data_IF_232093445929
#
_entry.id   IF_232093445929
#
_cell.length_a   1.000
_cell.length_b   1.000
_cell.length_c   1.000
_cell.angle_alpha   90.00
_cell.angle_beta   90.00
_cell.angle_gamma   90.00
#
_symmetry.space_group_name_H-M   'P 1'
#
loop_
_entity.id
_entity.type
_entity.pdbx_description
1 polymer ?
#
# COMPACT_ATOMS: atom_id res chain seq x y z
N UNK A 1 -11.75 25.77 4.38
CA UNK A 1 -10.43 25.51 4.44
C UNK A 1 -9.61 24.12 5.05
N UNK A 2 -10.44 24.09 6.05
CA UNK A 2 -10.29 22.68 6.66
C UNK A 2 -9.68 21.54 5.91
N UNK A 3 -10.69 21.34 4.81
CA UNK A 3 -11.03 19.85 3.92
C UNK A 3 -9.92 20.32 2.95
N UNK A 4 -8.97 21.21 2.13
CA UNK A 4 -8.06 21.33 2.30
C UNK A 4 -7.02 20.66 2.55
N UNK A 5 -6.61 21.47 3.70
CA UNK A 5 -5.76 20.78 4.92
C UNK A 5 -5.65 19.50 4.79
N UNK A 6 -6.98 18.54 5.35
CA UNK A 6 -6.88 17.32 5.46
C UNK A 6 -6.57 16.55 3.98
N UNK A 7 -6.79 16.69 2.71
CA UNK A 7 -6.60 16.33 1.78
C UNK A 7 -4.99 16.71 1.23
N UNK A 8 -4.93 17.31 1.61
CA UNK A 8 -2.79 18.00 1.72
C UNK A 8 -2.19 16.85 2.60
N UNK A 9 -1.94 16.72 3.72
CA UNK A 9 -1.80 15.60 4.79
C UNK A 9 -2.36 14.36 4.57
N UNK A 10 -3.19 14.06 3.65
CA UNK A 10 -3.46 12.68 3.56
C UNK A 10 -3.46 12.07 2.46
N UNK A 11 -2.77 13.01 0.87
CA UNK A 11 -2.18 12.77 0.14
C UNK A 11 -0.21 12.85 0.08
N UNK A 12 -0.44 13.90 0.81
CA UNK A 12 1.29 14.06 1.33
C UNK A 12 1.31 13.06 1.74
N UNK A 13 1.02 12.43 2.56
CA UNK A 13 1.72 11.23 3.62
C UNK A 13 1.56 9.84 2.79
N UNK A 14 0.14 9.52 1.99
CA UNK A 14 0.27 8.72 1.02
C UNK A 14 1.61 8.24 -0.09
N UNK A 15 1.84 9.18 -0.73
CA UNK A 15 3.03 9.36 -1.54
C UNK A 15 3.87 8.96 -0.92
N UNK A 16 4.94 9.78 0.57
CA UNK A 16 5.53 9.61 0.79
C UNK A 16 5.28 7.84 1.16
N UNK A 17 4.31 7.30 1.87
CA UNK A 17 4.26 5.83 1.91
C UNK A 17 4.63 5.05 0.84
N UNK A 18 3.85 5.53 -0.32
CA UNK A 18 4.14 4.73 -1.94
C UNK A 18 5.48 4.97 -2.30
N UNK A 19 6.58 5.89 -2.14
CA UNK A 19 7.92 5.85 -1.94
C UNK A 19 8.68 3.98 -1.30
N UNK A 20 8.58 4.70 -0.19
CA UNK A 20 8.70 3.65 0.56
C UNK A 20 8.37 2.06 0.51
N UNK A 21 6.95 2.10 0.13
CA UNK A 21 6.57 0.44 -0.79
C UNK A 21 7.13 0.18 -2.26
N UNK A 22 6.94 1.34 -2.76
CA UNK A 22 8.27 0.85 -4.27
C UNK A 22 9.46 0.82 -4.18
N UNK A 23 10.31 0.99 -2.74
CA UNK A 23 11.37 0.93 -2.59
C UNK A 23 11.48 -0.71 -1.97
N UNK A 24 10.50 -1.15 -0.95
CA UNK A 24 10.10 -2.40 -0.15
C UNK A 24 9.67 -3.19 -1.37
N UNK A 25 9.12 -3.22 -2.44
CA UNK A 25 8.70 -4.32 -3.50
C UNK A 25 10.20 -4.49 -3.94
N UNK A 26 10.55 -3.39 -4.74
CA UNK A 26 11.75 -3.72 -5.42
C UNK A 26 12.96 -4.83 -4.64
N UNK A 27 12.94 -4.47 -3.32
CA UNK A 27 14.39 -5.08 -2.65
C UNK A 27 13.24 -6.28 -1.73
N UNK A 28 12.37 -6.39 -1.98
CA UNK A 28 12.16 -7.62 -1.61
C UNK A 28 11.75 -8.80 -3.19
N UNK A 29 11.59 -7.99 -3.85
CA UNK A 29 11.89 -9.06 -5.68
C UNK A 29 13.62 -9.36 -5.45
N UNK A 30 14.18 -8.45 -5.18
CA UNK A 30 15.66 -8.62 -5.37
C UNK A 30 16.05 -10.00 -4.17
N UNK A 31 15.89 -9.73 -3.11
CA UNK A 31 15.75 -10.72 -2.16
C UNK A 31 15.20 -12.27 -2.29
N UNK A 32 13.84 -11.98 -3.00
CA UNK A 32 13.28 -13.77 -3.35
C UNK A 32 12.25 -13.19 -4.43
N UNK A 33 12.29 -13.75 -5.80
CA UNK A 33 11.29 -13.57 -6.69
C UNK A 33 9.89 -13.80 -6.24
N UNK A 34 9.68 -14.99 -6.04
CA UNK A 34 8.70 -15.52 -5.60
C UNK A 34 7.51 -14.78 -4.46
N UNK A 35 8.49 -14.10 -3.88
CA UNK A 35 7.87 -13.37 -2.65
C UNK A 35 6.45 -12.53 -3.06
N UNK A 36 5.78 -12.21 -3.79
CA UNK A 36 5.01 -11.57 -4.18
C UNK A 36 4.28 -12.71 -5.33
N UNK A 37 4.28 -14.02 -5.37
CA UNK A 37 3.48 -15.15 -5.75
C UNK A 37 2.12 -15.20 -6.17
N UNK A 38 1.68 -14.68 -4.89
CA UNK A 38 0.30 -14.46 -4.97
C UNK A 38 -0.55 -13.30 -5.32
N UNK A 39 0.24 -12.67 -5.81
CA UNK A 39 -0.39 -11.26 -6.15
C UNK A 39 -0.55 -11.05 -7.98
N UNK A 40 0.08 -12.29 -8.66
CA UNK A 40 0.27 -12.45 -10.18
C UNK A 40 -1.38 -13.52 -10.51
N UNK A 41 -1.51 -13.03 -12.01
CA UNK A 41 -2.88 -13.86 -12.74
C UNK A 41 -2.16 -15.22 -12.21
N UNK A 42 -3.77 -16.01 -11.69
CA UNK A 42 -3.62 -17.26 -11.91
C UNK A 42 -2.62 -18.35 -13.29
N UNK A 43 -2.91 -17.63 -14.37
CA UNK A 43 -2.17 -18.32 -15.18
C UNK A 43 -0.81 -18.17 -15.16
N UNK A 44 -0.32 -17.41 -14.96
CA UNK A 44 1.16 -17.20 -14.42
C UNK A 44 1.49 -17.97 -12.66
N UNK A 45 0.80 -18.38 -11.92
CA UNK A 45 1.15 -18.71 -11.05
C UNK A 45 1.11 -20.76 -11.07
N UNK A 46 -0.05 -20.74 -11.92
CA UNK A 46 0.25 -22.02 -12.24
C UNK A 46 0.75 -22.28 -13.11
N UNK A 47 1.71 -21.34 -14.50
CA UNK A 47 2.84 -21.55 -15.20
C UNK A 47 4.04 -22.08 -14.47
N UNK A 48 4.47 -20.93 -13.63
CA UNK A 48 5.46 -20.90 -12.33
C UNK A 48 5.71 -22.78 -11.42
N UNK A 49 4.26 -23.34 -11.38
CA UNK A 49 4.10 -24.59 -10.92
C UNK A 49 4.91 -24.76 -9.68
N UNK A 50 5.29 -24.04 -8.90
CA UNK A 50 6.25 -24.10 -7.77
C UNK A 50 4.85 -23.23 -6.58
N UNK A 51 5.27 -23.90 -5.22
CA UNK A 51 4.58 -23.01 -3.98
C UNK A 51 5.43 -21.74 -3.85
N UNK A 52 5.15 -20.81 -3.49
CA UNK A 52 6.12 -19.93 -2.69
C UNK A 52 6.90 -20.31 -1.84
N UNK A 53 8.36 -20.13 -1.57
CA UNK A 53 9.22 -20.94 -1.28
C UNK A 53 9.80 -20.17 0.05
N UNK A 54 9.84 -21.18 1.56
CA UNK A 54 10.30 -20.39 2.88
C UNK A 54 10.95 -19.04 2.46
N UNK A 55 12.01 -19.05 1.58
CA UNK A 55 12.62 -17.38 1.64
C UNK A 55 11.71 -16.58 1.12
N UNK A 56 10.60 -16.89 0.25
CA UNK A 56 9.87 -15.79 -0.64
C UNK A 56 8.52 -15.76 0.72
N UNK A 57 7.94 -16.49 1.55
CA UNK A 57 7.42 -16.15 2.76
C UNK A 57 7.79 -14.88 3.57
N UNK A 58 9.33 -15.67 4.04
CA UNK A 58 9.81 -14.83 4.88
C UNK A 58 10.20 -13.38 4.41
N UNK A 59 10.22 -13.62 3.34
CA UNK A 59 10.65 -12.14 2.57
C UNK A 59 9.57 -11.25 2.69
N UNK A 60 8.54 -11.73 2.36
CA UNK A 60 6.97 -11.07 2.52
C UNK A 60 6.78 -10.64 3.59
N UNK A 61 6.74 -11.96 4.56
CA UNK A 61 6.76 -11.09 5.93
C UNK A 61 7.70 -9.90 6.42
N UNK A 62 8.96 -9.76 6.20
CA UNK A 62 9.49 -8.49 6.49
C UNK A 62 9.32 -7.22 5.75
N UNK A 63 9.09 -7.57 4.49
CA UNK A 63 8.79 -6.22 3.68
C UNK A 63 7.29 -5.68 3.90
N UNK A 64 5.99 -6.38 4.25
CA UNK A 64 4.59 -6.18 5.36
C UNK A 64 5.31 -5.73 6.48
N UNK A 65 6.19 -6.18 7.80
CA UNK A 65 6.48 -5.49 8.64
C UNK A 65 7.04 -4.06 8.75
N UNK A 66 7.97 -3.95 7.36
CA UNK A 66 8.88 -3.04 7.19
C UNK A 66 7.80 -1.56 6.85
N UNK A 67 6.90 -2.29 5.97
CA UNK A 67 5.71 -1.16 5.31
C UNK A 67 4.81 -0.66 6.41
N UNK A 68 4.24 -1.64 7.14
CA UNK A 68 3.30 -1.10 7.89
C UNK A 68 3.79 -1.06 9.35
N UNK A 69 4.83 -1.89 9.95
CA UNK A 69 5.43 -1.07 11.17
C UNK A 69 6.30 -0.27 11.25
N UNK A 70 7.14 -0.68 10.21
CA UNK A 70 8.16 0.67 10.46
C UNK A 70 8.00 1.77 9.66
N UNK A 71 7.30 1.82 8.75
CA UNK A 71 7.02 3.45 7.98
C UNK A 71 5.59 3.35 8.08
N UNK A 72 4.91 2.43 8.26
CA UNK A 72 3.47 3.01 7.84
C UNK A 72 2.77 3.62 9.22
N UNK A 73 2.96 2.97 10.56
CA UNK A 73 2.61 3.46 11.77
C UNK A 73 3.52 4.95 12.00
N UNK A 74 4.72 4.70 12.32
CA UNK A 74 5.50 6.34 12.16
C UNK A 74 4.69 7.52 11.48
N UNK A 75 4.37 7.11 10.16
CA UNK A 75 4.12 8.44 9.03
C UNK A 75 2.68 8.67 9.24
N UNK A 76 1.73 7.37 9.61
CA UNK A 76 0.07 7.68 10.17
C UNK A 76 0.29 8.51 11.58
N UNK A 77 0.97 8.84 12.28
CA UNK A 77 1.45 9.24 13.69
C UNK A 77 1.89 10.79 13.14
N UNK A 78 2.38 10.76 12.52
CA UNK A 78 3.15 12.05 12.16
C UNK A 78 1.78 12.97 11.61
N UNK A 79 1.16 12.51 10.55
CA UNK A 79 0.64 12.85 9.83
C UNK A 79 -0.69 13.41 10.92
N UNK A 80 -1.01 12.00 12.20
CA UNK A 80 -2.40 12.95 12.63
C UNK A 80 -1.94 14.03 13.56
N UNK A 81 -0.65 13.82 13.97
CA UNK A 81 0.15 14.94 15.07
C UNK A 81 0.40 16.27 14.15
N UNK A 82 0.97 16.29 13.01
CA UNK A 82 1.23 17.29 11.82
C UNK A 82 -0.16 17.78 11.36
N UNK A 83 -1.41 17.62 11.36
CA UNK A 83 -2.83 17.43 10.87
C UNK A 83 -3.36 18.33 12.21
N UNK A 84 -3.58 17.49 13.06
CA UNK A 84 -3.75 18.02 14.68
C UNK A 84 -3.31 19.46 14.87
N UNK A 85 -2.08 19.97 14.66
CA UNK A 85 -1.70 21.21 14.85
C UNK A 85 -2.16 21.77 13.76
N UNK A 86 -2.50 21.89 12.33
CA UNK A 86 -2.63 22.42 11.84
C UNK A 86 -4.30 22.97 11.68
N UNK A 87 -5.04 22.16 12.45
CA UNK A 87 -6.59 22.71 12.63
C UNK A 87 -6.61 23.35 14.05
N UNK A 88 -7.34 24.27 13.58
CA UNK A 88 -7.60 25.28 14.30
C UNK A 88 -9.05 25.25 15.48
N UNK A 89 -9.29 23.86 15.45
CA UNK A 89 -10.16 22.67 16.54
C UNK A 89 -9.81 21.94 17.01
N UNK A 90 -8.37 21.34 17.09
CA UNK A 90 -7.56 20.48 17.16
C UNK A 90 -8.01 18.67 16.20
N UNK A 91 -7.25 17.58 16.17
CA UNK A 91 -7.85 16.72 15.65
C UNK A 91 -9.20 15.92 16.09
N UNK A 92 -10.29 16.10 15.55
CA UNK A 92 -11.27 15.04 15.46
C UNK A 92 -11.60 14.42 14.29
N UNK A 93 -12.70 13.32 15.42
CA UNK A 93 -12.63 12.29 14.66
C UNK A 93 -12.75 12.06 12.96
N UNK A 94 -13.68 12.79 12.50
CA UNK A 94 -13.79 12.60 10.96
C UNK A 94 -12.54 13.38 9.68
N UNK A 95 -11.87 14.66 10.49
CA UNK A 95 -10.74 15.11 9.76
C UNK A 95 -9.39 13.87 10.35
N UNK A 96 -9.56 13.04 10.82
CA UNK A 96 -8.66 11.77 11.55
C UNK A 96 -8.75 10.92 10.51
N UNK A 97 -10.07 10.71 10.47
CA UNK A 97 -10.67 8.95 9.63
C UNK A 97 -10.34 9.51 8.89
N UNK A 98 -10.73 10.32 7.53
CA UNK A 98 -10.87 11.15 6.07
C UNK A 98 -9.46 11.09 5.72
N UNK A 99 -8.47 11.77 6.96
CA UNK A 99 -7.12 11.53 6.08
C UNK A 99 -6.06 10.61 6.04
N UNK A 100 -6.76 9.62 7.17
CA UNK A 100 -5.75 7.80 6.61
C UNK A 100 -6.59 7.02 6.23
N UNK A 101 -8.13 7.42 5.59
CA UNK A 101 -8.34 6.82 4.52
C UNK A 101 -7.77 7.23 2.93
N UNK A 102 -7.52 9.21 2.77
CA UNK A 102 -6.52 9.42 1.78
C UNK A 102 -5.21 8.92 2.08
N UNK A 103 -4.57 8.61 2.72
CA UNK A 103 -3.24 8.39 2.98
C UNK A 103 -3.15 6.87 2.30
N UNK A 104 -4.37 5.88 2.77
CA UNK A 104 -4.44 4.61 2.09
C UNK A 104 -4.91 4.28 0.70
N UNK A 105 -5.76 5.48 0.33
CA UNK A 105 -6.27 5.34 -0.86
C UNK A 105 -5.42 5.55 -2.35
N UNK A 106 -4.83 6.97 -1.98
CA UNK A 106 -3.26 7.37 -2.25
C UNK A 106 -2.08 6.23 -2.80
N UNK A 107 -1.96 5.50 -1.56
CA UNK A 107 -0.68 4.01 -1.57
C UNK A 107 -1.66 3.18 -2.71
N UNK A 108 -2.91 2.91 -2.24
CA UNK A 108 -3.84 2.08 -2.88
C UNK A 108 -3.57 2.51 -4.98
N UNK A 109 -4.09 3.57 -5.35
CA UNK A 109 -4.28 4.18 -6.18
C UNK A 109 -2.88 3.89 -7.60
N UNK A 110 -1.35 4.53 -6.48
CA UNK A 110 -0.23 4.61 -7.07
C UNK A 110 -0.06 3.01 -6.97
N UNK A 111 -0.13 2.37 -6.15
CA UNK A 111 0.11 0.93 -6.12
C UNK A 111 -0.24 0.69 -7.81
N UNK A 112 -1.98 0.48 -7.59
CA UNK A 112 -2.27 0.33 -8.94
C UNK A 112 -1.79 0.81 -10.26
N UNK A 113 -1.69 1.74 -10.54
CA UNK A 113 -1.28 2.77 -11.69
C UNK A 113 0.30 2.68 -11.90
N UNK A 114 0.81 2.57 -10.81
CA UNK A 114 2.17 2.79 -10.83
C UNK A 114 3.36 1.08 -10.84
N UNK A 115 2.51 0.92 -9.53
CA UNK A 115 3.54 -1.04 -9.72
C UNK A 115 2.75 -1.29 -10.62
N UNK A 116 1.53 -2.06 -10.78
CA UNK A 116 0.99 -2.80 -11.43
C UNK A 116 0.47 -2.10 -12.38
N UNK A 117 0.26 -1.43 -12.92
CA UNK A 117 0.62 -1.25 -14.55
C UNK A 117 1.15 -0.48 -15.51
N UNK A 118 2.39 0.37 -14.46
CA UNK A 118 3.40 1.12 -15.65
C UNK A 118 4.48 -0.22 -15.55
N UNK A 119 5.01 -0.11 -13.77
CA UNK A 119 5.90 -1.05 -14.05
C UNK A 119 5.72 -2.45 -14.12
N UNK A 120 4.81 -3.28 -14.18
CA UNK A 120 4.37 -5.08 -14.09
C UNK A 120 3.77 -4.96 -15.25
N UNK A 121 3.06 -4.58 -15.44
CA UNK A 121 2.18 -4.91 -17.30
C UNK A 121 2.90 -4.06 -18.30
N UNK A 122 3.35 -3.31 -17.68
CA UNK A 122 4.47 -2.04 -19.58
C UNK A 122 5.39 -2.56 -19.36
N UNK A 123 6.41 -2.75 -18.57
CA UNK A 123 7.53 -2.22 -18.01
C UNK A 123 7.99 -3.41 -18.46
N UNK A 124 7.92 -4.65 -16.96
CA UNK A 124 8.01 -5.81 -17.10
C UNK A 124 9.43 -6.24 -16.24
N UNK A 125 10.19 -4.95 -15.35
CA UNK A 125 11.42 -5.49 -15.01
C UNK A 125 11.70 -6.79 -15.01
N UNK A 126 12.56 -7.40 -15.55
CA UNK A 126 13.16 -9.08 -14.69
C UNK A 126 13.43 -9.21 -13.50
N UNK A 127 13.38 -8.54 -12.79
CA UNK A 127 13.25 -8.54 -11.14
C UNK A 127 11.89 -9.13 -10.51
N UNK A 128 10.56 -8.56 -11.72
CA UNK A 128 9.19 -8.78 -10.50
C UNK A 128 8.91 -10.20 -11.98
N UNK A 129 9.39 -10.49 -13.04
CA UNK A 129 9.08 -11.84 -13.67
C UNK A 129 9.78 -13.08 -12.84
N UNK A 130 8.62 -13.52 -12.78
CA UNK A 130 9.31 -15.35 -12.00
C UNK A 130 9.36 -16.04 -13.13
N UNK A 131 10.83 -17.05 -12.72
CA UNK A 131 11.40 -17.46 -13.30
C UNK A 131 10.63 -18.62 -14.14
N UNK A 132 10.65 -18.92 -15.62
CA UNK A 132 10.30 -19.63 -16.08
C UNK A 132 8.71 -19.44 -17.24
N UNK A 133 8.53 -17.97 -16.45
CA UNK A 133 6.79 -17.58 -16.89
C UNK A 133 7.23 -16.14 -17.42
N UNK A 134 8.64 -15.80 -18.29
CA UNK A 134 9.05 -14.78 -19.33
C UNK A 134 7.88 -15.06 -20.34
N UNK A 135 7.95 -13.72 -20.64
CA UNK A 135 6.47 -13.39 -22.19
C UNK A 135 5.52 -14.04 -21.79
N UNK A 136 5.25 -14.86 -20.85
CA UNK A 136 3.81 -14.77 -20.95
C UNK A 136 3.05 -13.01 -20.63
N UNK A 137 1.42 -13.42 -21.85
CA UNK A 137 0.95 -12.57 -22.05
C UNK A 137 -0.10 -11.91 -20.85
N UNK A 138 -0.31 -12.94 -20.00
CA UNK A 138 -0.94 -12.48 -18.93
C UNK A 138 -0.48 -11.63 -17.77
N UNK A 139 0.91 -11.37 -17.94
CA UNK A 139 1.60 -10.28 -17.35
C UNK A 139 0.85 -8.87 -17.97
N UNK A 140 0.12 -8.90 -18.52
CA UNK A 140 -0.33 -7.72 -19.55
C UNK A 140 -1.97 -7.78 -18.94
N UNK A 141 -2.97 -8.41 -17.77
CA UNK A 141 -3.87 -8.27 -17.25
C UNK A 141 -4.12 -7.35 -16.47
N UNK A 142 -4.34 -5.92 -16.90
CA UNK A 142 -4.75 -5.19 -16.23
C UNK A 142 -6.25 -4.99 -15.55
N UNK A 143 -6.93 -6.14 -15.47
CA UNK A 143 -8.53 -5.93 -15.30
C UNK A 143 -8.28 -7.13 -13.68
N UNK A 144 -6.90 -8.12 -13.76
CA UNK A 144 -6.59 -8.82 -12.65
C UNK A 144 -6.39 -7.54 -11.65
N UNK A 145 -5.13 -6.75 -11.98
CA UNK A 145 -5.26 -5.56 -10.97
C UNK A 145 -6.50 -4.89 -10.43
N UNK A 146 -7.43 -4.45 -11.47
CA UNK A 146 -8.08 -3.34 -10.85
C UNK A 146 -8.70 -4.12 -10.06
N UNK A 147 -9.38 -5.58 -10.38
CA UNK A 147 -9.97 -6.59 -9.45
C UNK A 147 -9.67 -6.35 -8.14
N UNK A 148 -8.31 -6.48 -7.88
CA UNK A 148 -7.84 -6.97 -6.83
C UNK A 148 -7.81 -5.74 -5.97
N UNK A 149 -7.64 -4.34 -6.55
CA UNK A 149 -7.39 -3.27 -5.91
C UNK A 149 -8.73 -2.97 -5.64
N UNK A 150 -10.07 -3.15 -6.29
CA UNK A 150 -10.97 -2.92 -5.87
C UNK A 150 -12.23 -3.81 -4.52
N UNK A 151 -11.14 -4.93 -5.01
CA UNK A 151 -11.87 -6.32 -3.41
C UNK A 151 -10.78 -5.64 -2.46
N UNK A 152 -9.47 -4.90 -2.49
CA UNK A 152 -8.67 -4.22 -0.98
C UNK A 152 -9.01 -3.09 -0.63
N UNK A 153 -10.25 -2.18 -1.55
CA UNK A 153 -10.95 -1.24 -1.04
C UNK A 153 -11.63 -0.56 0.36
N UNK A 154 -12.26 -1.85 0.59
CA UNK A 154 -12.69 -2.16 1.95
C UNK A 154 -11.98 -1.34 2.89
N UNK A 155 -10.34 -1.65 3.22
CA UNK A 155 -9.19 -1.35 3.83
C UNK A 155 -9.23 -0.24 4.22
N UNK A 156 -9.41 0.32 3.13
CA UNK A 156 -9.37 2.02 3.22
C UNK A 156 -10.46 2.51 4.35
N UNK A 157 -11.53 2.27 4.06
CA UNK A 157 -12.73 2.76 5.50
C UNK A 157 -12.42 2.04 6.50
N UNK A 158 -12.00 0.68 6.80
CA UNK A 158 -11.65 0.25 7.38
C UNK A 158 -10.21 1.14 8.56
N UNK A 159 -9.35 1.61 7.54
CA UNK A 159 -8.13 2.46 8.31
C UNK A 159 -8.44 3.27 8.88
N UNK A 160 -9.21 4.35 7.81
CA UNK A 160 -9.76 5.26 8.36
C UNK A 160 -10.92 5.59 9.83
N UNK A 161 -11.69 4.25 9.71
CA UNK A 161 -12.26 4.29 11.24
C UNK A 161 -11.60 4.10 12.42
N UNK A 162 -11.03 2.99 12.06
CA UNK A 162 -9.96 2.51 13.46
C UNK A 162 -8.75 4.02 13.82
N UNK A 163 -8.30 4.58 12.71
CA UNK A 163 -7.43 5.69 12.83
C UNK A 163 -8.41 7.01 13.69
N UNK A 164 -9.25 7.68 13.06
CA UNK A 164 -10.27 8.34 13.77
C UNK A 164 -11.14 7.66 14.83
N UNK A 165 -11.22 6.86 15.38
CA UNK A 165 -11.63 6.11 16.78
C UNK A 165 -10.20 6.36 17.79
N UNK A 166 -9.25 5.75 17.43
CA UNK A 166 -8.02 6.18 18.31
C UNK A 166 -7.64 7.91 18.17
N UNK A 167 -7.52 8.69 17.51
CA UNK A 167 -8.09 9.95 17.29
C UNK A 167 -8.67 10.90 18.75
N UNK A 168 -9.92 10.21 18.09
CA UNK A 168 -10.88 10.55 19.42
C UNK A 168 -10.58 10.01 20.93
N UNK A 169 -10.34 9.11 20.66
CA UNK A 169 -9.66 8.93 22.69
C UNK A 169 -8.81 9.07 22.65
N UNK A 170 -7.56 9.42 22.46
CA UNK A 170 -6.72 10.18 22.58
C UNK A 170 -7.42 11.58 23.14
N UNK A 171 -7.64 12.13 22.35
CA UNK A 171 -8.57 13.80 22.84
C UNK A 171 -9.04 13.93 23.78
N UNK A 172 -9.86 12.68 24.46
CA UNK A 172 -10.66 12.41 25.86
C UNK A 172 -10.13 12.27 26.74
N UNK A 173 -8.71 11.50 26.55
CA UNK A 173 -7.55 11.23 27.89
C UNK A 173 -6.60 11.74 28.26
N UNK A 174 -6.24 13.17 27.43
CA UNK A 174 -5.49 13.70 27.23
C UNK A 174 -5.90 15.30 27.05
#
# INVERSE_FOLDING_TARGET
MQWLTVVKYGVGYGLVLSLFFTVAVFAGAAASRDFLLGDYPPAVQKRYGKEKSARGRRVATWVGVFVWGVCGIPLMTLAMVELGGALDGGLTFLPAAVCAALVFATLSVYDLIVLDWIILVCLRPRLLVLPGTEGMPEYGDMGFHLVAAVKGSPLIVVVGLVTGGLSALFVHVF
#
